data_IF_986017423222
#
_entry.id   IF_986017423222
#
_cell.length_a   1.000
_cell.length_b   1.000
_cell.length_c   1.000
_cell.angle_alpha   90.00
_cell.angle_beta   90.00
_cell.angle_gamma   90.00
#
_symmetry.space_group_name_H-M   'P 1'
#
loop_
_entity.id
_entity.type
_entity.pdbx_description
1 polymer ?
#
# COMPACT_ATOMS: atom_id res chain seq x y z
N UNK A 1 -22.38 4.79 1.06
CA UNK A 1 -21.81 3.86 0.42
C UNK A 1 -20.13 4.27 0.10
N UNK A 2 -19.27 3.89 -0.18
CA UNK A 2 -18.00 3.99 -0.60
C UNK A 2 -17.71 3.50 -1.14
N UNK A 3 -17.25 4.05 -2.80
CA UNK A 3 -16.89 3.20 -3.82
C UNK A 3 -15.14 2.65 -3.47
N UNK A 4 -14.77 1.50 -3.72
CA UNK A 4 -13.24 0.77 -3.40
C UNK A 4 -12.79 0.86 -4.67
N UNK A 5 -12.02 1.35 -5.18
CA UNK A 5 -11.58 0.61 -6.37
C UNK A 5 -10.03 -0.25 -5.93
N UNK A 6 -10.24 -1.68 -6.73
CA UNK A 6 -9.32 -2.44 -6.35
C UNK A 6 -8.46 -2.96 -7.12
N UNK A 7 -7.49 -3.71 -7.38
CA UNK A 7 -7.11 -4.98 -8.09
C UNK A 7 -7.07 -5.83 -8.35
N UNK A 8 -7.58 -6.91 -8.45
CA UNK A 8 -7.80 -8.45 -8.08
C UNK A 8 -6.24 -8.79 -9.12
N UNK A 9 -5.90 -10.11 -8.01
CA UNK A 9 -4.27 -10.66 -8.62
C UNK A 9 -4.49 -11.91 -8.82
N UNK A 10 -4.49 -13.15 -9.95
CA UNK A 10 -4.10 -14.16 -10.20
C UNK A 10 -2.95 -14.23 -10.72
N UNK A 11 -2.12 -14.57 -9.86
CA UNK A 11 -0.86 -15.44 -9.99
C UNK A 11 -0.81 -16.34 -10.76
N UNK A 12 -1.35 -17.19 -11.02
CA UNK A 12 -1.77 -18.65 -11.25
C UNK A 12 -1.82 -18.40 -12.95
N UNK A 13 -2.32 -17.25 -13.38
CA UNK A 13 -2.77 -16.64 -14.96
C UNK A 13 -1.34 -15.86 -15.33
N UNK A 14 -0.63 -15.55 -14.23
CA UNK A 14 0.76 -14.61 -14.63
C UNK A 14 1.77 -15.64 -15.40
N UNK A 15 1.90 -14.92 -16.60
CA UNK A 15 2.96 -15.77 -17.51
C UNK A 15 4.21 -14.86 -17.39
N UNK A 16 4.22 -13.91 -16.27
CA UNK A 16 5.89 -13.34 -16.47
C UNK A 16 6.05 -12.41 -17.46
N UNK A 17 5.60 -11.80 -17.92
CA UNK A 17 6.00 -11.04 -19.07
C UNK A 17 5.75 -9.99 -18.97
N UNK A 18 6.02 -9.15 -17.92
CA UNK A 18 6.25 -7.54 -17.29
C UNK A 18 5.45 -6.32 -18.56
N UNK A 19 4.85 -6.71 -19.20
CA UNK A 19 3.93 -5.94 -19.84
C UNK A 19 3.75 -4.84 -18.51
N UNK A 20 3.12 -5.29 -17.83
CA UNK A 20 2.38 -4.40 -16.59
C UNK A 20 3.44 -3.40 -15.84
N UNK A 21 4.62 -3.58 -15.90
CA UNK A 21 5.42 -2.96 -15.55
C UNK A 21 5.98 -1.93 -16.49
N UNK A 22 6.39 -2.52 -17.77
CA UNK A 22 6.19 -1.07 -18.69
C UNK A 22 5.17 -0.33 -18.82
N UNK A 23 4.25 -0.88 -18.80
CA UNK A 23 2.86 0.13 -19.17
C UNK A 23 2.52 1.16 -18.88
N UNK A 24 3.06 0.69 -16.91
CA UNK A 24 2.82 1.51 -15.76
C UNK A 24 3.75 2.54 -15.45
N UNK A 25 5.48 2.14 -16.21
CA UNK A 25 6.09 3.29 -15.84
C UNK A 25 6.01 4.13 -17.14
N UNK A 26 5.14 4.38 -18.42
CA UNK A 26 5.45 4.50 -19.07
C UNK A 26 3.79 5.94 -19.19
N UNK A 27 2.83 5.41 -18.49
CA UNK A 27 1.94 6.71 -18.29
C UNK A 27 2.44 7.33 -16.57
N UNK A 28 3.59 7.00 -16.23
CA UNK A 28 4.30 7.49 -14.99
C UNK A 28 5.62 8.47 -15.79
N UNK A 29 5.46 8.71 -16.87
CA UNK A 29 6.87 9.18 -17.50
C UNK A 29 6.47 10.67 -17.63
N UNK A 30 7.49 11.89 -16.83
CA UNK A 30 7.04 13.07 -17.99
C UNK A 30 8.24 13.30 -18.44
N UNK A 31 7.60 13.97 -19.98
CA UNK A 31 6.11 13.86 -19.85
C UNK A 31 5.65 12.68 -19.98
N UNK A 32 4.20 12.21 -20.07
CA UNK A 32 3.28 10.89 -20.50
C UNK A 32 3.67 9.99 -21.47
N UNK A 33 4.38 8.79 -21.14
CA UNK A 33 4.54 7.87 -22.66
C UNK A 33 5.60 8.19 -23.07
N UNK A 34 6.51 9.35 -22.72
CA UNK A 34 7.97 9.98 -23.23
C UNK A 34 9.15 8.98 -23.26
N UNK A 35 8.75 8.15 -22.11
CA UNK A 35 10.20 6.74 -21.67
C UNK A 35 9.83 5.75 -20.98
N UNK A 36 10.16 4.48 -21.01
CA UNK A 36 9.95 3.85 -20.35
C UNK A 36 11.27 3.34 -18.93
N UNK A 37 10.71 3.76 -17.69
CA UNK A 37 11.63 3.31 -16.71
C UNK A 37 11.22 2.06 -15.61
N UNK A 38 11.05 0.92 -15.68
CA UNK A 38 11.28 -0.09 -14.75
C UNK A 38 10.84 0.26 -13.32
N UNK A 39 11.67 0.36 -13.14
CA UNK A 39 12.33 1.54 -11.52
C UNK A 39 11.14 2.46 -11.09
N UNK A 40 10.43 2.80 -12.19
CA UNK A 40 9.49 4.06 -11.56
C UNK A 40 7.89 3.21 -11.96
N UNK A 41 7.21 2.05 -11.93
CA UNK A 41 6.76 1.20 -12.27
C UNK A 41 5.89 1.04 -10.57
N UNK A 42 4.65 1.31 -10.03
CA UNK A 42 3.90 0.88 -9.25
C UNK A 42 4.11 -0.75 -9.11
N UNK A 43 3.95 -1.42 -10.21
CA UNK A 43 3.83 -2.90 -9.99
C UNK A 43 5.23 -3.54 -10.79
N UNK A 44 5.21 -4.59 -9.64
CA UNK A 44 6.43 -5.59 -9.99
C UNK A 44 6.18 -6.85 -10.22
N UNK A 45 6.97 -7.61 -10.79
CA UNK A 45 6.71 -9.29 -11.26
C UNK A 45 7.62 -10.21 -10.48
N UNK A 46 7.43 -10.51 -9.48
CA UNK A 46 8.78 -11.20 -9.20
C UNK A 46 8.49 -12.83 -9.42
N UNK A 47 9.80 -13.06 -9.64
CA UNK A 47 10.02 -14.38 -10.81
C UNK A 47 10.61 -15.32 -9.85
N UNK A 48 10.20 -16.66 -9.30
CA UNK A 48 10.57 -17.90 -8.65
C UNK A 48 10.90 -18.38 -9.66
N UNK A 49 12.16 -19.49 -10.73
CA UNK A 49 12.80 -19.81 -11.63
C UNK A 49 12.75 -20.79 -11.18
N UNK A 50 12.96 -21.56 -10.25
CA UNK A 50 12.43 -23.08 -9.82
C UNK A 50 10.95 -23.57 -9.87
N UNK A 51 10.62 -22.35 -9.11
CA UNK A 51 8.81 -23.32 -9.21
C UNK A 51 8.25 -22.77 -10.59
N UNK A 52 8.48 -21.80 -11.56
CA UNK A 52 7.86 -21.26 -12.60
C UNK A 52 6.96 -20.30 -11.96
N UNK A 53 6.59 -19.61 -10.98
CA UNK A 53 6.32 -18.68 -10.12
C UNK A 53 6.29 -17.29 -10.47
N UNK A 54 5.11 -16.63 -10.81
CA UNK A 54 5.28 -15.10 -11.26
C UNK A 54 4.35 -14.72 -10.48
N UNK A 55 5.02 -13.86 -9.45
CA UNK A 55 4.04 -12.76 -8.44
C UNK A 55 3.80 -11.45 -8.41
N UNK A 56 2.79 -11.57 -9.09
CA UNK A 56 2.77 -9.49 -9.71
C UNK A 56 2.80 -8.70 -8.12
N UNK A 57 3.39 -8.10 -7.47
CA UNK A 57 3.34 -7.18 -6.64
C UNK A 57 3.05 -5.80 -7.27
N UNK A 58 1.83 -5.24 -6.44
CA UNK A 58 1.38 -3.93 -6.44
C UNK A 58 2.24 -2.95 -5.21
N UNK A 59 2.36 -1.61 -5.58
CA UNK A 59 2.84 -0.69 -4.55
C UNK A 59 1.28 -0.20 -3.61
N UNK A 60 2.13 0.42 -2.62
CA UNK A 60 0.81 0.58 -1.51
C UNK A 60 -0.18 1.48 -2.31
N UNK A 61 -1.48 1.63 -1.84
CA UNK A 61 -2.51 2.42 -2.45
C UNK A 61 -2.25 3.77 -2.07
N UNK A 62 -2.33 4.91 -2.94
CA UNK A 62 -1.84 6.33 -2.58
C UNK A 62 -3.50 6.72 -1.84
N UNK A 63 -2.81 7.39 -0.52
CA UNK A 63 -3.68 8.17 0.06
C UNK A 63 -3.24 9.24 0.93
N UNK A 64 -3.44 10.50 0.27
CA UNK A 64 -2.74 11.97 0.97
C UNK A 64 -2.39 12.05 2.29
N UNK A 65 -3.37 11.70 2.93
CA UNK A 65 -3.10 11.65 4.45
C UNK A 65 -2.08 10.50 5.00
N UNK A 66 -1.37 9.75 4.50
CA UNK A 66 -0.15 8.68 5.17
C UNK A 66 1.28 8.83 4.46
N UNK A 67 1.35 9.20 3.32
CA UNK A 67 2.35 9.03 2.76
C UNK A 67 2.78 10.24 1.71
N UNK A 68 3.46 11.70 1.90
CA UNK A 68 3.50 12.44 1.52
C UNK A 68 4.64 12.57 0.92
N UNK A 69 5.58 12.47 1.73
CA UNK A 69 7.33 12.40 1.88
C UNK A 69 7.97 13.83 1.60
N UNK A 70 6.98 14.88 2.84
CA UNK A 70 7.24 16.16 2.70
C UNK A 70 8.02 16.68 3.76
N UNK A 71 8.29 15.74 4.98
CA UNK A 71 9.21 15.97 5.69
C UNK A 71 10.76 15.63 5.72
N UNK A 72 11.88 15.80 5.61
CA UNK A 72 13.47 15.57 6.30
C UNK A 72 13.47 15.61 7.91
N UNK A 73 14.26 14.65 7.81
CA UNK A 73 14.88 15.07 9.39
C UNK A 73 16.09 14.90 9.31
N UNK A 74 16.65 16.28 10.05
CA UNK A 74 18.46 15.68 10.11
C UNK A 74 18.71 15.68 11.54
N UNK A 75 19.50 14.59 11.87
CA UNK A 75 20.26 13.94 12.94
C UNK A 75 21.28 13.88 12.61
N UNK A 76 22.38 14.35 13.62
CA UNK A 76 23.61 14.48 13.25
C UNK A 76 24.06 14.60 12.30
N UNK A 77 23.64 15.49 11.30
CA UNK A 77 23.88 15.89 10.21
C UNK A 77 24.06 14.58 9.06
N UNK A 78 22.98 13.97 9.25
CA UNK A 78 22.57 12.73 8.31
C UNK A 78 21.08 12.90 7.87
N UNK A 79 20.62 13.23 6.98
CA UNK A 79 19.34 13.00 6.30
C UNK A 79 18.32 12.17 6.25
N UNK A 80 17.06 11.86 6.58
CA UNK A 80 16.34 11.08 6.69
C UNK A 80 15.24 11.56 6.26
N UNK A 81 14.12 10.24 5.24
CA UNK A 81 13.13 10.93 4.63
C UNK A 81 12.20 10.60 5.61
N UNK A 82 10.51 10.79 5.80
CA UNK A 82 9.64 10.16 6.72
C UNK A 82 9.58 8.68 6.37
N UNK A 83 10.14 8.18 5.24
CA UNK A 83 9.92 6.57 5.34
C UNK A 83 10.69 5.66 6.89
N UNK A 84 11.69 6.44 6.93
CA UNK A 84 12.72 6.34 8.18
C UNK A 84 12.13 5.82 9.76
N UNK A 85 11.54 6.63 9.63
CA UNK A 85 10.39 6.21 10.76
C UNK A 85 9.10 5.64 10.39
N UNK A 86 8.64 5.45 9.57
CA UNK A 86 7.41 5.25 9.18
C UNK A 86 7.25 3.25 9.91
N UNK A 87 6.60 3.04 10.66
CA UNK A 87 5.78 2.16 11.11
C UNK A 87 4.92 1.14 10.37
N UNK A 88 4.52 1.34 9.63
CA UNK A 88 3.55 0.58 8.59
C UNK A 88 4.25 -0.46 7.53
N UNK A 89 3.25 -1.68 7.80
CA UNK A 89 3.91 -2.24 6.30
C UNK A 89 3.26 -1.62 5.58
N UNK A 90 4.55 -1.14 4.32
CA UNK A 90 4.18 -0.65 3.80
C UNK A 90 5.33 -1.42 2.06
N UNK A 91 4.61 -2.33 1.16
CA UNK A 91 5.45 -2.34 0.19
C UNK A 91 6.28 -1.48 -0.59
N UNK A 92 5.62 -0.14 -0.81
CA UNK A 92 6.13 0.78 -1.54
C UNK A 92 8.01 1.23 -0.73
N UNK A 93 7.77 0.94 0.47
CA UNK A 93 8.86 0.61 1.17
C UNK A 93 10.59 0.57 1.02
N UNK A 94 10.18 -0.35 0.23
CA UNK A 94 11.63 -1.84 -0.06
C UNK A 94 11.70 -1.75 -1.63
N UNK A 95 10.04 -1.84 -2.19
CA UNK A 95 10.32 -2.66 -3.57
C UNK A 95 9.83 -1.47 -4.41
N UNK A 96 9.55 -0.54 -3.72
CA UNK A 96 8.92 1.00 -4.94
C UNK A 96 9.24 1.85 -4.50
N UNK A 97 10.52 2.47 -4.74
CA UNK A 97 11.39 3.65 -4.59
C UNK A 97 11.45 4.20 -6.05
N UNK A 98 11.55 6.01 -6.01
CA UNK A 98 11.11 6.47 -7.03
C UNK A 98 12.91 6.70 -7.14
N UNK A 99 13.43 6.72 -8.19
CA UNK A 99 14.73 6.19 -8.42
C UNK A 99 15.59 7.36 -8.50
N UNK A 100 15.12 9.15 -8.55
CA UNK A 100 15.46 10.09 -7.91
C UNK A 100 15.65 10.88 -6.59
N UNK A 101 14.70 11.25 -6.58
CA UNK A 101 14.35 11.16 -5.07
C UNK A 101 14.14 9.99 -3.98
N UNK A 102 14.24 8.97 -4.27
CA UNK A 102 14.17 8.07 -3.03
C UNK A 102 12.99 7.94 -2.38
N UNK A 103 11.73 8.25 -2.67
CA UNK A 103 10.09 8.38 -2.10
C UNK A 103 9.88 7.26 -2.33
N UNK A 104 8.96 6.56 -2.04
CA UNK A 104 7.91 5.67 -1.68
C UNK A 104 6.87 5.57 -2.98
N UNK A 105 7.25 5.12 -4.23
CA UNK A 105 6.20 4.73 -5.30
C UNK A 105 5.11 4.56 -5.04
N UNK A 106 3.42 5.21 -5.07
CA UNK A 106 2.19 4.85 -4.78
C UNK A 106 1.27 4.69 -5.72
N UNK A 107 0.74 3.47 -6.22
CA UNK A 107 -0.43 3.40 -6.61
C UNK A 107 -1.46 4.04 -6.71
N UNK A 108 -1.73 4.71 -7.70
CA UNK A 108 -3.20 5.77 -8.14
C UNK A 108 -4.52 5.56 -8.90
N UNK A 109 -3.88 4.23 -9.21
CA UNK A 109 -4.74 3.22 -9.98
C UNK A 109 -5.17 3.97 -11.28
N UNK A 110 -4.03 4.49 -11.74
CA UNK A 110 -4.23 5.48 -13.38
C UNK A 110 -5.91 6.03 -12.98
N UNK A 111 -5.88 7.19 -12.27
CA UNK A 111 -6.81 7.78 -11.93
C UNK A 111 -7.58 9.06 -13.09
N UNK A 112 -5.77 9.67 -13.71
CA UNK A 112 -5.80 10.51 -15.05
C UNK A 112 -6.11 9.25 -16.58
N UNK A 113 -6.27 8.12 -16.13
CA UNK A 113 -6.53 7.43 -17.90
C UNK A 113 -7.87 7.52 -17.68
N UNK A 114 -8.57 7.52 -18.76
CA UNK A 114 -10.39 7.39 -18.94
C UNK A 114 -10.45 6.11 -18.61
N UNK A 115 -9.58 5.42 -19.52
CA UNK A 115 -9.94 3.66 -19.70
C UNK A 115 -9.69 2.73 -18.53
N UNK A 116 -9.55 3.02 -17.29
CA UNK A 116 -8.88 2.68 -16.00
C UNK A 116 -7.37 2.00 -15.91
N UNK A 117 -6.96 1.28 -15.00
CA UNK A 117 -5.63 0.85 -14.80
C UNK A 117 -5.01 0.15 -15.80
N UNK A 118 -3.70 1.10 -16.41
CA UNK A 118 -3.20 0.53 -17.51
C UNK A 118 -2.31 -0.41 -17.97
N UNK A 119 -1.75 -0.79 -16.74
CA UNK A 119 -1.37 -2.74 -15.86
C UNK A 119 -2.52 -3.97 -16.24
N UNK A 120 -3.98 -3.39 -15.99
CA UNK A 120 -5.26 -3.75 -16.27
C UNK A 120 -5.19 -4.57 -17.48
N UNK A 121 -5.40 -3.16 -18.42
CA UNK A 121 -6.00 -3.38 -19.49
C UNK A 121 -4.99 -4.16 -20.86
N UNK A 122 -3.50 -3.95 -20.34
CA UNK A 122 -2.78 -4.58 -21.10
C UNK A 122 -2.15 -6.14 -20.72
N UNK A 123 -3.06 -6.76 -19.71
CA UNK A 123 -2.63 -7.89 -19.01
C UNK A 123 -3.29 -8.49 -19.53
N UNK A 124 -2.45 -8.89 -20.96
CA UNK A 124 -2.80 -10.48 -21.71
C UNK A 124 -3.57 -11.81 -21.10
N UNK A 125 -3.01 -12.00 -20.52
CA UNK A 125 -3.27 -13.64 -19.63
C UNK A 125 -3.97 -12.84 -19.02
N UNK A 126 -4.92 -12.20 -18.22
CA UNK A 126 -5.80 -11.93 -17.57
C UNK A 126 -5.89 -12.00 -16.13
N UNK A 127 -4.49 -12.19 -15.81
CA UNK A 127 -4.01 -11.83 -14.41
C UNK A 127 -4.49 -10.84 -13.43
N UNK A 128 -4.31 -9.88 -13.92
CA UNK A 128 -4.86 -8.14 -13.43
C UNK A 128 -6.52 -8.40 -13.55
N UNK A 129 -7.51 -8.07 -12.91
CA UNK A 129 -8.62 -7.74 -13.01
C UNK A 129 -8.96 -6.64 -12.04
N UNK A 130 -9.47 -5.51 -12.86
CA UNK A 130 -10.38 -4.25 -12.23
C UNK A 130 -11.60 -4.60 -11.70
N UNK A 131 -11.77 -4.05 -10.35
CA UNK A 131 -13.16 -4.07 -9.80
C UNK A 131 -12.85 -2.98 -8.57
N UNK A 132 -14.69 -2.92 -8.83
CA UNK A 132 -15.27 -1.57 -7.77
C UNK A 132 -16.22 -2.54 -7.33
N UNK A 133 -15.96 -2.42 -6.02
CA UNK A 133 -16.76 -2.57 -4.80
C UNK A 133 -17.62 -1.41 -4.17
N UNK A 134 -18.22 -1.50 -3.79
CA UNK A 134 -19.49 -1.06 -2.73
C UNK A 134 -19.13 -1.53 -1.66
N UNK A 135 -18.54 -0.37 -0.85
CA UNK A 135 -18.31 -0.58 1.14
C UNK A 135 -19.73 -0.07 1.59
N UNK A 136 -19.92 -0.61 2.15
CA UNK A 136 -21.08 -0.45 2.92
C UNK A 136 -19.84 0.49 4.16
N UNK A 137 -20.16 1.73 4.06
CA UNK A 137 -19.48 2.43 5.90
C UNK A 137 -19.22 2.25 6.64
N UNK A 138 -18.12 2.57 7.34
CA UNK A 138 -17.77 2.94 8.69
C UNK A 138 -18.56 2.19 9.71
N UNK A 139 -19.31 1.54 9.66
CA UNK A 139 -19.85 1.09 10.64
C UNK A 139 -19.59 -0.17 10.96
N UNK A 140 -19.43 -1.00 10.01
CA UNK A 140 -18.70 -2.78 9.96
C UNK A 140 -16.61 -2.44 10.46
N UNK A 141 -15.99 -1.26 9.86
CA UNK A 141 -14.96 -0.95 10.91
C UNK A 141 -14.99 -0.48 12.06
N UNK A 142 -15.93 0.08 12.58
CA UNK A 142 -16.13 0.65 13.64
C UNK A 142 -16.27 -0.40 14.82
N UNK A 143 -17.16 -1.48 14.06
CA UNK A 143 -17.49 -2.68 15.09
C UNK A 143 -16.03 -3.49 15.16
N UNK A 144 -15.90 -3.51 14.17
CA UNK A 144 -14.78 -4.60 14.04
C UNK A 144 -12.99 -4.08 14.77
N UNK A 145 -13.21 -2.99 15.17
CA UNK A 145 -12.09 -1.91 15.69
C UNK A 145 -12.71 -2.07 17.21
N UNK A 146 -13.90 -1.83 17.30
CA UNK A 146 -14.85 -2.10 18.99
C UNK A 146 -14.24 -3.34 19.35
N UNK A 147 -14.76 -4.28 18.25
CA UNK A 147 -14.22 -5.87 19.04
C UNK A 147 -13.08 -6.01 19.25
N UNK A 148 -11.77 -5.82 18.54
CA UNK A 148 -10.53 -5.78 19.00
C UNK A 148 -10.34 -4.72 20.17
N UNK A 149 -10.51 -3.35 20.26
CA UNK A 149 -10.46 -3.12 21.90
C UNK A 149 -11.17 -3.78 22.92
N UNK A 150 -12.06 -4.54 22.68
CA UNK A 150 -13.23 -5.10 23.96
C UNK A 150 -12.59 -6.44 24.47
N UNK A 151 -11.75 -7.22 23.24
CA UNK A 151 -10.69 -8.10 23.36
C UNK A 151 -9.93 -8.52 23.87
N UNK A 152 -8.77 -7.12 23.56
CA UNK A 152 -7.61 -6.42 24.02
C UNK A 152 -7.73 -5.63 25.72
N UNK A 153 -9.09 -4.83 25.97
CA UNK A 153 -9.27 -5.01 26.97
C UNK A 153 -9.34 -5.97 28.36
N UNK A 154 -10.12 -7.12 27.67
CA UNK A 154 -10.87 -8.34 28.39
C UNK A 154 -9.38 -9.18 29.33
N UNK A 155 -8.32 -9.05 27.80
CA UNK A 155 -6.66 -9.39 28.25
C UNK A 155 -6.10 -8.81 29.25
N UNK A 156 -6.03 -7.84 29.18
CA UNK A 156 -5.53 -6.72 29.89
C UNK A 156 -5.85 -6.38 31.53
N UNK A 157 -7.08 -6.77 31.45
CA UNK A 157 -7.75 -6.85 32.41
C UNK A 157 -7.96 -8.55 33.33
N UNK A 158 -7.60 -9.63 32.79
CA UNK A 158 -7.38 -11.12 32.88
C UNK A 158 -5.66 -10.79 33.40
N UNK A 159 -4.50 -10.20 33.20
CA UNK A 159 -3.26 -10.14 32.90
C UNK A 159 -2.98 -9.46 34.17
N UNK A 160 -4.30 -8.30 34.57
CA UNK A 160 -3.25 -7.07 35.34
C UNK A 160 -4.37 -6.90 36.38
N UNK A 161 -5.62 -7.39 36.29
CA UNK A 161 -7.29 -7.24 37.27
C UNK A 161 -7.42 -5.58 36.77
N UNK A 162 -8.86 -6.07 37.05
CA UNK A 162 -9.27 -4.59 36.18
C UNK A 162 -8.99 -3.33 37.07
N UNK A 163 -8.34 -3.17 38.74
CA UNK A 163 -8.07 -2.74 39.11
C UNK A 163 -7.09 -1.51 38.46
N UNK A 164 -6.27 -2.74 38.64
CA UNK A 164 -4.57 -1.94 37.94
C UNK A 164 -4.83 -1.40 36.47
N UNK A 165 -6.07 -1.87 35.71
CA UNK A 165 -5.59 -1.22 34.60
C UNK A 165 -6.64 -0.09 34.45
N UNK A 166 -7.45 0.01 35.27
CA UNK A 166 -8.25 1.44 35.93
C UNK A 166 -7.32 2.34 36.45
N UNK A 167 -6.38 2.28 37.10
CA UNK A 167 -4.96 3.01 38.08
C UNK A 167 -4.39 3.38 36.78
N UNK A 168 -4.09 2.70 35.41
CA UNK A 168 -3.01 2.90 34.67
C UNK A 168 -4.05 3.97 33.81
N UNK A 169 -4.98 4.39 33.49
CA UNK A 169 -6.06 4.70 32.24
C UNK A 169 -6.28 6.51 33.20
N UNK A 170 -6.48 6.08 34.57
CA UNK A 170 -6.33 7.02 35.49
C UNK A 170 -5.17 8.14 35.58
N UNK A 171 -4.31 7.65 34.94
CA UNK A 171 -2.82 8.10 35.12
C UNK A 171 -2.58 8.79 33.84
N UNK A 172 -2.91 8.18 32.54
CA UNK A 172 -2.66 8.61 31.37
C UNK A 172 -3.75 9.59 31.07
N UNK A 173 -4.92 9.47 31.35
CA UNK A 173 -5.96 10.76 31.30
C UNK A 173 -5.87 12.08 32.23
N UNK A 174 -4.58 12.27 32.87
CA UNK A 174 -4.29 13.67 33.70
C UNK A 174 -2.70 14.47 32.84
N UNK A 175 -2.47 13.57 32.03
CA UNK A 175 -1.68 14.42 31.29
C UNK A 175 -3.04 15.17 29.76
#
# INVERSE_FOLDING_TARGET
MKKVKAIKIDADKCCGCRTCEVVCSTVHATPKYSSSNPKRSRIRVLLDPIKNTFVPLMAGPYTEAECNGRYVFTIDGKEYDECSFCRASCPSRDLFREPDSGLPLKCDMCESEPEGPSCVRWCLPGALTYEEREVEGEEEEIEEKQGEIEAGLKELVSRHGLKGVMDTLARISKD
#
